data_IF_113123134705
#
_entry.id   IF_113123134705
#
_cell.length_a   1.000
_cell.length_b   1.000
_cell.length_c   1.000
_cell.angle_alpha   90.00
_cell.angle_beta   90.00
_cell.angle_gamma   90.00
#
_symmetry.space_group_name_H-M   'P 1'
#
loop_
_entity.id
_entity.type
_entity.pdbx_description
1 polymer ?
#
# COMPACT_ATOMS: atom_id res chain seq x y z
N UNK A 1 35.70 45.70 -9.42
CA UNK A 1 34.27 45.12 -9.74
C UNK A 1 34.22 43.51 -9.86
N UNK A 2 35.50 43.14 -10.99
CA UNK A 2 35.24 41.61 -11.67
C UNK A 2 36.04 40.96 -9.96
N UNK A 3 37.05 41.01 -9.56
CA UNK A 3 37.24 39.97 -8.55
C UNK A 3 36.45 40.02 -7.64
N UNK A 4 35.37 40.87 -7.15
CA UNK A 4 34.31 40.52 -6.16
C UNK A 4 33.47 39.70 -6.85
N UNK A 5 33.03 39.57 -8.41
CA UNK A 5 32.12 38.90 -8.80
C UNK A 5 32.35 37.41 -9.07
N UNK A 6 33.92 37.12 -9.17
CA UNK A 6 34.90 35.91 -9.36
C UNK A 6 34.84 35.34 -7.83
N UNK A 7 34.92 36.05 -6.78
CA UNK A 7 35.01 35.48 -5.38
C UNK A 7 33.40 34.98 -5.05
N UNK A 8 32.17 35.94 -5.26
CA UNK A 8 30.94 35.44 -5.25
C UNK A 8 30.42 34.18 -6.01
N UNK A 9 30.71 34.12 -7.33
CA UNK A 9 31.04 33.15 -8.36
C UNK A 9 31.72 31.74 -7.46
N UNK A 10 33.02 31.46 -6.74
CA UNK A 10 33.34 30.70 -6.02
C UNK A 10 32.66 30.31 -4.91
N UNK A 11 32.28 31.23 -4.53
CA UNK A 11 31.53 30.83 -2.78
C UNK A 11 30.12 30.26 -3.29
N UNK A 12 29.42 30.54 -4.22
CA UNK A 12 28.15 30.16 -4.83
C UNK A 12 28.28 28.45 -5.25
N UNK A 13 29.14 28.24 -5.66
CA UNK A 13 30.17 26.79 -6.58
C UNK A 13 30.08 26.18 -5.64
N UNK A 14 30.90 26.28 -4.18
CA UNK A 14 31.05 26.03 -3.02
C UNK A 14 30.50 25.14 -2.00
N UNK A 15 28.91 26.60 -1.88
CA UNK A 15 27.42 26.07 -1.65
C UNK A 15 26.89 25.01 -2.27
N UNK A 16 26.75 25.24 -3.37
CA UNK A 16 26.58 23.56 -4.76
C UNK A 16 26.88 22.85 -4.24
N UNK A 17 28.08 22.18 -3.72
CA UNK A 17 28.67 21.00 -3.64
C UNK A 17 28.61 20.52 -1.89
N UNK A 18 27.88 21.50 -1.08
CA UNK A 18 27.78 20.71 0.38
C UNK A 18 26.12 20.51 0.50
N UNK A 19 25.32 20.18 -0.78
CA UNK A 19 24.19 19.67 -0.49
C UNK A 19 23.41 18.31 -0.66
N UNK A 20 24.58 17.57 -1.66
CA UNK A 20 24.43 16.67 -1.20
C UNK A 20 24.57 15.51 -0.02
N UNK A 21 23.27 15.17 0.32
CA UNK A 21 22.83 14.45 1.22
C UNK A 21 22.55 13.25 0.73
N UNK A 22 23.71 12.08 1.62
CA UNK A 22 22.86 10.29 1.47
C UNK A 22 21.95 10.35 2.09
N UNK A 23 20.35 10.47 0.99
CA UNK A 23 19.35 9.49 1.40
C UNK A 23 19.76 7.82 1.81
N UNK A 24 19.67 7.40 3.30
CA UNK A 24 19.55 6.04 3.16
C UNK A 24 18.41 5.94 3.33
N UNK A 25 17.55 5.08 2.28
CA UNK A 25 15.72 5.06 2.54
C UNK A 25 15.71 3.51 3.01
N UNK A 26 15.32 3.53 3.89
CA UNK A 26 14.72 2.63 5.44
C UNK A 26 14.23 1.79 4.13
N UNK A 27 14.26 0.55 4.33
CA UNK A 27 13.47 -0.35 3.64
C UNK A 27 11.56 -0.32 4.28
N UNK A 28 10.74 0.11 3.20
CA UNK A 28 9.61 0.48 3.71
C UNK A 28 8.99 -1.11 3.92
N UNK A 29 8.55 -1.35 4.97
CA UNK A 29 7.43 -2.17 5.63
C UNK A 29 6.20 -2.08 5.23
N UNK A 30 5.66 -2.70 4.16
CA UNK A 30 4.04 -2.87 3.97
C UNK A 30 3.62 -3.92 4.98
N UNK A 31 2.19 -3.24 5.29
CA UNK A 31 1.45 -4.47 6.09
C UNK A 31 1.31 -6.13 6.13
N UNK A 32 0.91 -6.16 4.80
CA UNK A 32 0.91 -7.08 4.12
C UNK A 32 1.38 -7.99 3.08
N UNK A 33 3.16 -7.67 3.43
CA UNK A 33 3.90 -8.51 2.05
C UNK A 33 3.77 -9.47 2.11
N UNK A 34 3.79 -10.56 3.52
CA UNK A 34 3.71 -12.24 3.37
C UNK A 34 2.91 -12.17 4.56
N UNK A 35 2.36 -13.21 3.72
CA UNK A 35 0.81 -14.33 4.55
C UNK A 35 0.10 -14.65 3.67
N UNK A 36 -1.13 -15.03 4.93
CA UNK A 36 -2.05 -15.85 4.04
C UNK A 36 -3.28 -14.67 3.85
N UNK A 37 -4.60 -14.66 2.89
CA UNK A 37 -5.04 -13.93 2.80
C UNK A 37 -6.65 -14.85 2.64
N UNK A 38 -7.66 -14.42 3.67
CA UNK A 38 -8.65 -15.58 3.79
C UNK A 38 -9.62 -14.51 2.57
N UNK A 39 -10.72 -14.61 1.96
CA UNK A 39 -11.67 -14.67 1.64
C UNK A 39 -13.25 -14.48 2.17
N UNK A 40 -13.84 -13.66 2.76
CA UNK A 40 -14.87 -14.36 3.31
C UNK A 40 -16.30 -13.35 2.79
N UNK A 41 -17.21 -14.55 2.23
CA UNK A 41 -18.40 -14.03 1.58
C UNK A 41 -18.94 -13.13 1.88
N UNK A 42 -19.55 -13.44 3.35
CA UNK A 42 -19.97 -12.56 4.22
C UNK A 42 -21.42 -13.47 3.79
N UNK A 43 -22.93 -12.32 4.81
CA UNK A 43 -24.07 -13.20 4.44
C UNK A 43 -24.69 -12.94 2.80
N UNK A 44 -25.31 -13.69 2.36
CA UNK A 44 -26.09 -13.48 0.82
C UNK A 44 -26.97 -12.69 1.00
N UNK A 45 -27.17 -11.87 0.01
CA UNK A 45 -28.56 -10.21 0.12
C UNK A 45 -27.80 -9.06 1.07
N UNK A 46 -27.90 -9.62 2.57
CA UNK A 46 -27.83 -8.80 3.79
C UNK A 46 -26.43 -8.40 4.88
N UNK A 47 -25.29 -8.41 3.57
CA UNK A 47 -24.13 -8.00 4.40
C UNK A 47 -22.92 -7.79 3.76
N UNK A 48 -21.63 -7.70 4.05
CA UNK A 48 -20.69 -7.18 3.45
C UNK A 48 -19.34 -8.40 3.59
N UNK A 49 -19.16 -8.94 2.47
CA UNK A 49 -17.70 -10.02 2.05
C UNK A 49 -16.78 -8.69 2.74
N UNK A 50 -15.72 -9.51 3.91
CA UNK A 50 -14.57 -9.12 3.72
C UNK A 50 -13.27 -9.52 3.72
N UNK A 51 -12.17 -9.10 3.48
CA UNK A 51 -10.47 -9.97 3.55
C UNK A 51 -9.55 -9.99 4.78
N UNK A 52 -9.56 -11.19 5.35
CA UNK A 52 -8.49 -11.65 6.56
C UNK A 52 -7.19 -11.39 6.16
N UNK A 53 -6.43 -10.94 6.69
CA UNK A 53 -4.76 -11.32 6.44
C UNK A 53 -4.44 -12.20 7.96
N UNK A 54 -3.61 -13.11 7.52
CA UNK A 54 -3.38 -13.73 8.97
C UNK A 54 -1.63 -14.15 8.47
N UNK A 55 -1.06 -13.71 9.52
CA UNK A 55 0.37 -13.87 9.81
C UNK A 55 0.95 -15.15 10.27
N UNK A 56 1.47 -15.96 9.53
CA UNK A 56 1.65 -17.45 10.34
C UNK A 56 2.92 -17.18 11.97
N UNK A 57 3.76 -17.00 11.39
CA UNK A 57 4.88 -16.93 12.78
C UNK A 57 4.09 -16.28 13.99
N UNK A 58 3.58 -15.25 13.80
CA UNK A 58 3.43 -14.44 14.94
C UNK A 58 1.85 -15.14 15.08
N UNK A 59 1.54 -15.55 14.54
CA UNK A 59 -0.31 -16.25 15.01
C UNK A 59 -1.42 -15.03 14.73
N UNK A 60 -1.36 -14.22 14.07
CA UNK A 60 -2.05 -13.20 14.23
C UNK A 60 -2.67 -13.16 13.05
N UNK A 61 -4.10 -12.54 13.15
CA UNK A 61 -4.97 -11.92 12.20
C UNK A 61 -5.32 -10.70 12.32
N UNK A 62 -5.39 -9.85 11.35
CA UNK A 62 -6.40 -8.81 10.55
C UNK A 62 -7.36 -9.20 10.00
N UNK A 63 -8.66 -8.64 10.45
CA UNK A 63 -9.72 -8.60 9.93
C UNK A 63 -10.33 -7.45 9.24
N UNK A 64 -10.82 -7.21 8.04
CA UNK A 64 -11.17 -5.91 7.16
C UNK A 64 -10.46 -4.90 6.68
N UNK A 65 -9.32 -6.06 6.38
CA UNK A 65 -8.05 -4.82 5.79
C UNK A 65 -8.06 -3.99 4.23
N UNK A 66 -9.33 -4.38 3.69
CA UNK A 66 -9.83 -3.55 2.65
C UNK A 66 -10.01 -2.28 3.47
N UNK A 67 -11.52 -1.96 4.09
CA UNK A 67 -12.36 -1.47 4.70
C UNK A 67 -11.57 -0.67 5.76
N UNK A 68 -10.30 -1.27 6.42
CA UNK A 68 -9.29 -0.18 7.32
C UNK A 68 -8.53 0.51 6.20
N UNK A 69 -7.93 -0.30 5.15
CA UNK A 69 -7.10 0.90 4.38
C UNK A 69 -8.01 1.63 3.92
N UNK A 70 -9.21 1.63 3.21
CA UNK A 70 -10.43 2.20 2.59
C UNK A 70 -10.96 3.45 3.33
N UNK A 71 -10.80 3.67 4.49
CA UNK A 71 -11.34 4.80 5.01
C UNK A 71 -12.56 4.55 5.32
N UNK A 72 -13.21 2.97 5.36
CA UNK A 72 -14.62 2.86 6.00
C UNK A 72 -15.21 1.71 4.86
N UNK A 73 -14.88 2.47 3.54
CA UNK A 73 -15.67 1.66 2.70
C UNK A 73 -15.53 0.15 2.25
N UNK A 74 -17.29 -0.46 2.44
CA UNK A 74 -16.94 -1.47 2.13
C UNK A 74 -16.38 -2.06 0.95
N UNK A 75 -15.88 -3.42 0.97
CA UNK A 75 -15.74 -3.93 -0.21
C UNK A 75 -17.20 -4.76 -1.12
N UNK A 76 -17.88 -4.76 -0.40
CA UNK A 76 -19.11 -5.18 -1.38
C UNK A 76 -19.65 -6.47 -0.98
N UNK A 77 -20.84 -7.12 -0.93
CA UNK A 77 -21.54 -8.63 -0.71
C UNK A 77 -20.39 -9.52 -1.77
N UNK A 78 -20.68 -11.16 -1.34
CA UNK A 78 -19.86 -12.05 -1.90
C UNK A 78 -18.39 -11.71 -2.51
N UNK A 79 -17.64 -11.60 -1.23
CA UNK A 79 -16.27 -11.34 -2.40
C UNK A 79 -15.82 -13.17 -2.02
N UNK A 80 -15.67 -13.15 -3.71
CA UNK A 80 -16.00 -14.54 -3.89
C UNK A 80 -14.37 -15.32 -4.39
N UNK A 81 -13.37 -14.68 -4.43
CA UNK A 81 -12.10 -14.71 -4.87
C UNK A 81 -11.20 -13.29 -4.79
N UNK A 82 -9.93 -13.90 -4.41
CA UNK A 82 -8.93 -13.25 -4.44
C UNK A 82 -7.71 -13.74 -5.52
N UNK A 83 -6.93 -12.55 -5.97
CA UNK A 83 -5.88 -12.96 -6.84
C UNK A 83 -4.59 -12.55 -6.60
N UNK A 84 -3.62 -12.67 -7.44
CA UNK A 84 -2.47 -11.54 -7.39
C UNK A 84 -1.60 -11.94 -8.38
N UNK A 85 -1.50 -10.51 -8.68
CA UNK A 85 -0.91 -10.67 -10.33
C UNK A 85 0.61 -8.82 -10.08
N UNK A 86 1.65 -9.46 -10.54
CA UNK A 86 2.69 -7.94 -10.34
C UNK A 86 2.15 -7.43 -8.63
N UNK A 87 2.36 -6.49 -8.39
CA UNK A 87 1.96 -5.90 -7.19
C UNK A 87 0.70 -5.12 -7.00
N UNK A 88 -0.39 -6.04 -7.28
CA UNK A 88 -1.95 -5.62 -7.79
C UNK A 88 -2.71 -6.73 -6.91
N UNK A 89 -3.44 -6.74 -6.28
CA UNK A 89 -4.56 -7.74 -5.63
C UNK A 89 -6.01 -7.67 -7.15
N UNK A 90 -6.26 -8.69 -7.06
CA UNK A 90 -7.52 -8.40 -8.02
C UNK A 90 -8.74 -9.45 -7.08
N UNK A 91 -9.96 -8.30 -6.48
CA UNK A 91 -10.77 -9.04 -5.52
C UNK A 91 -11.96 -9.03 -6.84
N UNK A 92 -12.50 -10.37 -6.91
CA UNK A 92 -14.20 -10.33 -7.09
C UNK A 92 -15.42 -10.46 -6.51
N UNK A 93 -16.26 -9.13 -6.35
CA UNK A 93 -17.11 -9.36 -5.84
C UNK A 93 -18.51 -9.71 -5.98
N UNK A 94 -18.69 -10.97 -5.84
CA UNK A 94 -20.16 -11.21 -6.89
C UNK A 94 -21.34 -10.26 -7.59
N UNK A 95 -21.82 -10.45 -5.72
CA UNK A 95 -23.30 -9.78 -5.77
C UNK A 95 -22.65 -8.18 -5.65
N UNK A 96 -21.79 -7.42 -5.43
CA UNK A 96 -21.77 -6.41 -6.42
C UNK A 96 -21.50 -6.06 -7.89
N UNK A 97 -21.74 -7.03 -8.56
CA UNK A 97 -20.90 -7.13 -10.10
C UNK A 97 -19.65 -6.20 -10.20
N UNK A 98 -18.80 -6.61 -9.14
CA UNK A 98 -17.39 -5.44 -9.64
C UNK A 98 -16.14 -6.24 -9.28
N UNK A 99 -15.35 -6.21 -9.65
CA UNK A 99 -13.63 -6.67 -9.42
C UNK A 99 -13.27 -5.16 -8.96
N UNK A 100 -12.60 -5.41 -7.50
CA UNK A 100 -11.58 -4.34 -6.96
C UNK A 100 -10.47 -4.51 -6.63
N UNK A 101 -9.77 -3.27 -7.77
CA UNK A 101 -8.24 -3.64 -7.85
C UNK A 101 -7.77 -2.97 -6.69
N UNK A 102 -6.78 -3.31 -5.65
CA UNK A 102 -5.61 -2.97 -4.71
C UNK A 102 -4.38 -3.26 -4.47
N UNK A 103 -3.71 -2.45 -4.48
CA UNK A 103 -2.01 -2.66 -3.87
C UNK A 103 -1.89 -4.27 -2.96
N UNK A 104 -1.09 -5.01 -3.68
CA UNK A 104 -1.28 -6.35 -3.01
C UNK A 104 -0.54 -6.41 -1.66
N UNK A 105 0.30 -5.14 -1.06
CA UNK A 105 1.03 -5.27 0.04
C UNK A 105 0.07 -4.15 0.98
N UNK A 106 -0.78 -3.14 0.75
CA UNK A 106 -1.03 -2.15 1.83
C UNK A 106 -2.91 -2.33 1.57
N UNK A 107 -3.49 -2.81 0.44
CA UNK A 107 -4.65 -3.12 0.14
C UNK A 107 -5.70 -1.79 0.15
N UNK A 108 -4.53 -0.64 -0.19
CA UNK A 108 -5.25 0.90 -0.94
C UNK A 108 -5.84 0.64 -2.32
#
# INVERSE_FOLDING_TARGET
MNQLRHSLLALLALLALASCRKDNPQPTHYPYESGIFVTNEGPFQNGTGTITWYHPDSASAKQNIYQEANGGEPLGNIVQSLTFGDSLGYVVVNNANKVVVVRANTFE
#
